data_IF_493206685957
#
_entry.id   IF_493206685957
#
_cell.length_a   1.000
_cell.length_b   1.000
_cell.length_c   1.000
_cell.angle_alpha   90.00
_cell.angle_beta   90.00
_cell.angle_gamma   90.00
#
_symmetry.space_group_name_H-M   'P 1'
#
loop_
_entity.id
_entity.type
_entity.pdbx_description
1 polymer ?
#
# COMPACT_ATOMS: atom_id res chain seq x y z
N UNK A 1 10.31 44.65 55.06
CA UNK A 1 9.64 45.28 54.48
C UNK A 1 8.05 45.82 54.92
N UNK A 2 7.36 46.87 55.55
CA UNK A 2 6.49 47.18 56.49
C UNK A 2 5.23 47.22 55.47
N UNK A 3 5.09 47.43 54.23
CA UNK A 3 3.58 47.17 53.53
C UNK A 3 3.93 46.64 52.53
N UNK A 4 3.13 45.57 51.98
CA UNK A 4 2.63 44.86 50.44
C UNK A 4 3.31 45.46 49.29
N UNK A 5 3.63 45.25 48.55
CA UNK A 5 4.23 45.43 46.74
C UNK A 5 2.97 45.53 46.39
N UNK A 6 2.63 47.02 45.94
CA UNK A 6 1.40 47.51 44.63
C UNK A 6 1.69 47.38 43.64
N UNK A 7 0.67 46.28 43.04
CA UNK A 7 1.00 45.91 41.66
C UNK A 7 -0.05 46.44 40.45
N UNK A 8 0.34 47.40 39.70
CA UNK A 8 -0.67 47.20 38.49
C UNK A 8 -0.52 46.32 37.14
N UNK A 9 -1.74 45.81 36.59
CA UNK A 9 -1.60 44.62 35.55
C UNK A 9 -1.65 45.17 34.06
N UNK A 10 -1.18 44.91 33.26
CA UNK A 10 -1.25 46.05 31.98
C UNK A 10 -1.59 44.89 30.91
N UNK A 11 -2.76 44.28 30.02
CA UNK A 11 -2.73 43.66 29.22
C UNK A 11 -4.38 43.86 28.65
N UNK A 12 -4.93 43.56 27.42
CA UNK A 12 -6.37 43.86 26.85
C UNK A 12 -6.98 42.18 27.30
N UNK A 13 -6.00 41.52 27.22
CA UNK A 13 -6.30 40.06 26.93
C UNK A 13 -7.31 39.90 28.89
N UNK A 14 -8.33 39.30 28.95
CA UNK A 14 -8.82 39.22 30.59
C UNK A 14 -8.02 37.69 30.81
N UNK A 15 -7.90 36.55 30.15
CA UNK A 15 -7.54 35.51 30.45
C UNK A 15 -5.67 35.77 31.15
N UNK A 16 -5.40 36.56 30.72
CA UNK A 16 -3.93 36.86 31.07
C UNK A 16 -4.08 37.85 32.45
N UNK A 17 -4.61 38.65 32.53
CA UNK A 17 -4.91 39.55 34.13
C UNK A 17 -5.53 38.40 35.06
N UNK A 18 -6.72 37.62 34.77
CA UNK A 18 -6.97 36.96 35.74
C UNK A 18 -5.89 35.60 35.86
N UNK A 19 -5.43 34.82 35.11
CA UNK A 19 -4.34 33.65 35.22
C UNK A 19 -3.28 34.55 36.08
N UNK A 20 -2.68 35.85 35.84
CA UNK A 20 -1.42 36.72 36.45
C UNK A 20 -2.04 37.00 38.21
N UNK A 21 -3.50 37.28 38.48
CA UNK A 21 -4.05 37.62 39.68
C UNK A 21 -3.80 36.58 40.70
N UNK A 22 -4.37 34.89 39.91
CA UNK A 22 -4.62 33.84 40.65
C UNK A 22 -3.27 33.87 40.85
N UNK A 23 -2.00 33.45 40.47
CA UNK A 23 -1.06 33.40 40.54
C UNK A 23 0.16 34.44 41.24
N UNK A 24 -0.30 35.32 41.38
CA UNK A 24 0.41 36.22 42.69
C UNK A 24 -0.23 36.38 44.13
N UNK A 25 -1.75 35.97 43.88
CA UNK A 25 -1.99 35.72 45.47
C UNK A 25 -1.76 34.45 45.80
N UNK A 26 -1.93 33.24 44.98
CA UNK A 26 -1.42 31.98 45.34
C UNK A 26 -0.11 31.92 45.50
N UNK A 27 0.96 32.62 45.57
CA UNK A 27 2.53 32.77 45.73
C UNK A 27 2.43 33.42 46.65
N UNK A 28 2.22 34.61 46.75
CA UNK A 28 2.54 35.84 47.29
C UNK A 28 1.92 36.41 48.08
N UNK A 29 0.60 36.13 48.32
CA UNK A 29 -0.35 36.73 48.77
C UNK A 29 -0.58 37.92 49.85
N UNK A 30 -0.04 37.55 51.17
CA UNK A 30 0.58 38.59 51.87
C UNK A 30 1.72 39.17 51.82
N UNK A 31 2.17 39.46 50.71
CA UNK A 31 3.07 40.51 50.72
C UNK A 31 2.59 41.33 48.95
N UNK A 32 1.46 40.87 48.75
CA UNK A 32 1.29 41.81 47.54
C UNK A 32 -0.26 41.74 47.09
N UNK A 33 -0.47 44.06 46.83
CA UNK A 33 -1.82 44.23 46.52
C UNK A 33 -2.16 44.65 45.22
N UNK A 34 -2.87 44.01 44.29
CA UNK A 34 -3.04 44.47 43.34
C UNK A 34 -4.19 45.70 43.07
N UNK A 35 -3.52 46.89 42.76
CA UNK A 35 -4.27 47.60 43.20
C UNK A 35 -5.09 47.79 41.50
N UNK A 36 -4.93 47.41 40.96
CA UNK A 36 -5.95 47.97 39.59
C UNK A 36 -4.99 46.61 38.25
N UNK A 37 -6.10 47.03 37.05
CA UNK A 37 -5.68 46.61 35.89
C UNK A 37 -5.96 47.26 35.08
N UNK A 38 -5.26 47.70 33.93
CA UNK A 38 -5.64 48.41 32.80
C UNK A 38 -5.66 47.47 30.95
N UNK A 39 -6.30 47.95 29.99
CA UNK A 39 -6.52 47.16 29.06
C UNK A 39 -5.96 47.86 27.58
N UNK A 40 -5.42 49.14 27.91
CA UNK A 40 -4.98 49.90 26.66
C UNK A 40 -3.85 50.68 27.74
N UNK A 41 -3.35 51.48 26.34
CA UNK A 41 -1.88 52.33 27.05
C UNK A 41 -2.21 53.50 27.54
N UNK A 42 -3.97 54.08 27.70
CA UNK A 42 -4.43 55.61 28.39
C UNK A 42 -4.98 54.97 29.76
N UNK A 43 -5.67 54.11 29.66
CA UNK A 43 -5.78 53.17 30.97
C UNK A 43 -4.83 52.72 31.69
N UNK A 44 -3.65 52.57 31.56
CA UNK A 44 -2.48 52.13 31.84
C UNK A 44 -1.66 53.31 33.00
N UNK A 45 -1.66 54.62 31.95
CA UNK A 45 -1.60 55.61 32.42
C UNK A 45 -2.12 56.29 33.47
N UNK A 46 -3.36 56.43 33.25
CA UNK A 46 -4.26 57.02 34.40
C UNK A 46 -4.03 56.36 35.06
N UNK A 47 -3.86 54.71 35.73
CA UNK A 47 -4.11 54.09 36.97
C UNK A 47 -2.74 54.21 36.99
N UNK A 48 -1.19 54.82 36.46
CA UNK A 48 -0.36 54.86 37.31
C UNK A 48 -0.84 55.95 38.08
N UNK A 49 -1.19 57.02 37.24
CA UNK A 49 -0.84 58.62 38.29
C UNK A 49 -2.63 58.03 39.78
N UNK A 50 -3.40 57.33 39.45
CA UNK A 50 -4.30 57.43 40.62
C UNK A 50 -4.13 56.50 41.70
N UNK A 51 -3.22 55.61 41.09
CA UNK A 51 -3.18 54.18 41.88
C UNK A 51 -1.61 54.09 42.75
N UNK A 52 -0.29 55.07 42.28
CA UNK A 52 0.94 55.46 42.57
C UNK A 52 1.31 53.44 42.71
N UNK A 53 1.76 52.38 42.18
CA UNK A 53 2.29 51.52 42.08
C UNK A 53 3.07 51.31 42.00
N UNK A 54 4.20 50.29 43.03
CA UNK A 54 5.11 49.73 43.11
C UNK A 54 6.10 48.73 42.25
N UNK A 55 5.17 48.07 41.47
CA UNK A 55 5.55 47.03 39.93
C UNK A 55 4.42 47.44 38.87
N UNK A 56 5.10 47.45 38.06
CA UNK A 56 3.54 47.32 36.86
C UNK A 56 4.22 46.18 35.67
N UNK A 57 3.47 45.08 35.94
CA UNK A 57 3.47 43.86 34.93
C UNK A 57 3.15 44.02 33.41
N UNK A 58 3.35 44.46 32.20
CA UNK A 58 2.60 44.15 31.57
C UNK A 58 3.32 43.22 30.38
N UNK A 59 1.63 42.76 29.94
CA UNK A 59 1.98 41.37 28.84
C UNK A 59 2.79 42.38 27.16
N UNK A 60 3.86 41.35 27.08
CA UNK A 60 4.94 41.66 26.16
C UNK A 60 3.96 41.38 24.64
N UNK A 61 3.28 40.36 24.87
CA UNK A 61 2.58 40.07 23.42
C UNK A 61 1.38 41.06 22.35
N UNK A 62 0.73 42.04 23.59
CA UNK A 62 -0.22 42.64 23.67
C UNK A 62 -0.17 43.93 22.77
N UNK A 63 -0.20 43.82 21.23
CA UNK A 63 -0.18 44.63 20.62
C UNK A 63 -1.13 46.21 20.56
N UNK A 64 -2.13 45.92 21.59
CA UNK A 64 -3.02 47.15 21.80
C UNK A 64 -2.69 47.96 23.10
N UNK A 65 -1.17 47.38 23.45
CA UNK A 65 -0.58 48.65 24.64
C UNK A 65 0.79 49.12 23.53
N UNK A 66 0.57 50.25 23.12
CA UNK A 66 1.89 50.63 22.42
C UNK A 66 3.01 50.93 23.29
N UNK A 67 4.08 50.16 23.26
CA UNK A 67 5.08 49.76 24.12
C UNK A 67 6.47 51.36 24.53
N UNK A 68 6.69 51.81 22.94
CA UNK A 68 7.04 53.02 23.02
C UNK A 68 6.98 54.45 23.45
N UNK A 69 4.98 54.50 23.25
CA UNK A 69 4.59 55.60 23.88
C UNK A 69 4.34 55.30 25.38
N UNK A 70 4.19 54.10 26.11
CA UNK A 70 4.04 53.82 27.32
C UNK A 70 4.87 53.95 28.23
N UNK A 71 6.40 53.39 27.69
CA UNK A 71 7.92 53.77 28.13
C UNK A 71 8.19 55.38 28.29
N UNK A 72 7.84 55.72 26.98
CA UNK A 72 8.06 57.15 26.91
C UNK A 72 7.58 57.92 28.36
N UNK A 73 6.01 57.79 28.28
CA UNK A 73 5.20 58.58 29.52
C UNK A 73 5.70 57.85 30.64
N UNK A 74 6.11 56.78 30.88
CA UNK A 74 6.31 56.03 32.28
C UNK A 74 7.68 56.68 32.62
N UNK A 75 8.58 57.98 31.87
CA UNK A 75 9.67 58.98 32.21
C UNK A 75 9.56 59.66 32.45
N UNK A 76 8.44 60.10 32.17
CA UNK A 76 7.82 61.89 32.44
C UNK A 76 7.90 62.17 34.41
N UNK A 77 6.68 61.47 35.12
CA UNK A 77 7.37 61.30 36.70
C UNK A 77 7.97 60.99 37.52
N UNK A 78 8.30 61.79 38.59
CA UNK A 78 9.29 61.34 39.77
C UNK A 78 8.94 60.74 40.82
N UNK A 79 8.03 59.26 40.43
CA UNK A 79 8.10 58.30 41.90
C UNK A 79 8.80 57.32 41.07
N UNK A 80 8.85 57.01 42.18
CA UNK A 80 9.74 55.25 41.79
C UNK A 80 9.41 54.52 41.45
N UNK A 81 9.22 53.67 40.50
CA UNK A 81 8.30 52.53 40.30
C UNK A 81 9.65 51.14 39.38
N UNK A 82 8.55 50.29 39.28
CA UNK A 82 9.23 49.31 38.33
C UNK A 82 8.42 48.44 37.39
N UNK A 83 9.06 48.28 35.90
CA UNK A 83 8.13 47.64 34.59
C UNK A 83 8.54 46.24 34.28
N UNK A 84 7.44 45.07 34.14
CA UNK A 84 7.73 43.66 33.91
C UNK A 84 7.07 43.38 32.81
N UNK A 85 7.96 42.93 31.82
CA UNK A 85 7.83 42.66 31.07
C UNK A 85 7.61 41.24 30.75
N UNK A 86 6.72 40.92 30.11
CA UNK A 86 6.06 38.89 30.60
C UNK A 86 5.95 38.75 29.27
N UNK A 87 6.17 37.92 28.33
CA UNK A 87 5.70 36.98 27.33
C UNK A 87 5.41 35.88 27.88
N UNK A 88 4.12 35.20 27.03
CA UNK A 88 3.69 34.23 26.72
C UNK A 88 4.19 33.60 25.78
N UNK A 89 4.73 33.85 24.50
CA UNK A 89 5.04 33.06 23.24
C UNK A 89 6.56 32.89 23.40
N UNK A 90 7.12 33.54 23.92
CA UNK A 90 8.56 33.54 24.04
C UNK A 90 9.02 33.08 25.14
N UNK A 91 10.07 32.18 25.51
CA UNK A 91 10.43 31.60 26.79
C UNK A 91 12.27 32.61 26.73
N UNK A 92 12.35 33.16 27.55
CA UNK A 92 13.86 34.14 27.99
C UNK A 92 13.46 34.94 28.79
N UNK A 93 14.56 35.40 30.00
CA UNK A 93 14.39 36.15 31.01
C UNK A 93 13.65 37.30 30.95
N UNK A 94 12.75 37.55 31.95
CA UNK A 94 11.97 38.70 32.67
C UNK A 94 12.94 39.86 32.29
N UNK A 95 12.42 40.57 31.53
CA UNK A 95 13.37 42.06 31.38
C UNK A 95 13.16 42.92 32.51
N UNK A 96 13.34 43.60 33.42
CA UNK A 96 12.70 44.42 34.81
C UNK A 96 13.16 45.84 33.96
N UNK A 97 12.78 46.67 34.29
CA UNK A 97 13.35 48.35 34.14
C UNK A 97 13.03 49.20 35.49
N UNK A 98 13.61 49.61 35.91
CA UNK A 98 14.00 50.20 37.16
C UNK A 98 14.35 52.08 36.38
N UNK A 99 13.14 52.82 36.89
CA UNK A 99 12.97 54.06 36.74
C UNK A 99 14.54 54.77 37.67
N UNK A 100 15.01 54.72 38.36
CA UNK A 100 16.24 55.68 38.72
C UNK A 100 17.35 55.25 38.13
N UNK A 101 17.05 54.29 36.82
CA UNK A 101 18.40 54.36 36.57
C UNK A 101 18.94 54.72 34.28
N UNK A 102 17.82 55.14 34.34
CA UNK A 102 17.42 55.47 32.83
C UNK A 102 17.24 56.78 32.58
N UNK A 103 18.30 57.32 31.50
CA UNK A 103 18.07 58.63 31.29
C UNK A 103 17.49 58.38 29.62
N UNK A 104 16.61 59.15 29.28
CA UNK A 104 15.95 58.95 27.42
C UNK A 104 16.82 58.44 26.51
N UNK A 105 17.91 58.87 26.38
CA UNK A 105 18.91 59.30 25.35
C UNK A 105 19.55 57.82 25.26
N UNK A 106 19.24 56.66 25.80
CA UNK A 106 20.09 55.30 25.73
C UNK A 106 19.44 54.45 25.04
N UNK A 107 18.03 54.25 24.44
CA UNK A 107 16.74 53.39 24.28
C UNK A 107 17.02 52.95 22.69
N UNK A 108 17.54 53.32 21.98
CA UNK A 108 17.73 53.18 20.90
C UNK A 108 19.41 52.58 20.73
N UNK A 109 20.53 52.40 21.22
CA UNK A 109 21.76 51.65 21.19
C UNK A 109 21.49 50.36 22.10
N UNK A 110 20.08 50.42 23.01
CA UNK A 110 20.37 48.94 23.34
C UNK A 110 19.55 47.86 23.18
N UNK A 111 18.18 48.11 22.03
CA UNK A 111 17.92 47.76 21.47
C UNK A 111 18.48 46.69 20.41
N UNK A 112 19.69 47.24 19.86
CA UNK A 112 20.57 46.91 18.92
C UNK A 112 21.31 45.69 19.11
N UNK A 113 21.61 46.15 20.99
CA UNK A 113 22.84 45.15 21.51
C UNK A 113 22.75 43.56 21.94
N UNK A 114 21.54 43.20 22.28
CA UNK A 114 21.11 42.21 22.95
C UNK A 114 21.41 40.68 22.37
N UNK A 115 22.70 40.24 22.45
CA UNK A 115 23.03 39.30 22.33
C UNK A 115 23.31 38.42 23.87
N UNK A 116 22.13 37.85 24.34
CA UNK A 116 22.03 37.50 25.27
C UNK A 116 23.20 36.35 25.88
N UNK A 117 23.81 36.07 26.88
CA UNK A 117 24.73 34.90 27.17
C UNK A 117 24.04 33.58 27.52
N UNK A 118 23.79 32.31 26.89
CA UNK A 118 23.40 31.46 26.72
C UNK A 118 24.05 30.52 27.96
N UNK A 119 23.76 29.96 28.77
CA UNK A 119 24.52 29.24 29.44
C UNK A 119 25.37 28.00 28.75
N UNK A 120 26.67 27.71 28.51
CA UNK A 120 27.53 26.93 27.63
C UNK A 120 27.39 25.64 28.01
N UNK A 121 27.10 25.51 29.12
CA UNK A 121 27.05 24.20 29.87
C UNK A 121 26.54 23.40 29.95
N UNK A 122 25.13 23.89 30.09
CA UNK A 122 23.60 22.92 30.02
C UNK A 122 23.27 22.35 28.88
N UNK A 123 23.72 23.12 27.72
CA UNK A 123 23.26 22.64 26.67
C UNK A 123 24.21 21.77 26.14
N UNK A 124 25.68 21.17 26.80
CA UNK A 124 26.53 20.21 26.63
C UNK A 124 26.06 19.01 27.34
N UNK A 125 26.03 19.02 28.21
CA UNK A 125 24.97 18.22 29.13
C UNK A 125 24.10 17.50 28.34
N UNK A 126 22.79 18.30 27.85
CA UNK A 126 21.49 18.34 27.78
C UNK A 126 21.79 17.47 25.98
N UNK A 127 23.28 17.92 24.97
CA UNK A 127 23.19 17.47 23.68
C UNK A 127 23.99 16.15 24.02
N UNK A 128 24.67 15.95 24.96
CA UNK A 128 25.47 14.45 25.25
C UNK A 128 24.85 13.46 25.36
N UNK A 129 23.65 13.56 26.15
CA UNK A 129 22.89 12.54 26.82
C UNK A 129 21.39 12.23 25.47
N UNK A 130 21.51 13.37 24.79
CA UNK A 130 20.12 13.00 23.18
C UNK A 130 21.29 12.39 22.55
N UNK A 131 22.42 12.65 21.82
CA UNK A 131 22.87 12.06 21.08
C UNK A 131 23.45 10.49 21.19
N UNK A 132 23.56 10.22 22.95
CA UNK A 132 23.50 8.37 22.89
C UNK A 132 21.87 7.91 22.80
N UNK A 133 21.01 8.75 22.80
CA UNK A 133 19.67 8.31 22.32
C UNK A 133 19.35 7.65 21.27
N UNK A 134 20.05 9.14 20.05
CA UNK A 134 20.02 9.28 18.40
C UNK A 134 20.68 8.01 17.84
N UNK A 135 21.86 7.71 18.57
CA UNK A 135 22.87 6.64 17.83
C UNK A 135 22.32 5.40 18.73
N UNK A 136 22.17 5.06 19.71
CA UNK A 136 21.50 3.47 19.64
C UNK A 136 19.84 3.12 19.03
N UNK A 137 19.00 4.31 18.82
CA UNK A 137 17.92 4.40 17.85
C UNK A 137 18.53 4.15 16.35
N UNK A 138 19.55 4.57 15.97
CA UNK A 138 19.86 4.26 14.74
C UNK A 138 20.09 2.96 14.73
N UNK A 139 21.17 2.23 15.13
CA UNK A 139 22.01 1.33 15.30
C UNK A 139 20.77 0.24 15.73
N UNK A 140 19.68 0.60 16.49
CA UNK A 140 18.74 -0.32 16.43
C UNK A 140 17.72 -0.36 15.06
N UNK A 141 17.35 0.48 14.16
CA UNK A 141 16.83 0.63 13.18
C UNK A 141 17.46 -0.19 12.08
N UNK A 142 18.76 -0.35 12.12
CA UNK A 142 19.93 -0.80 11.32
C UNK A 142 19.54 -2.17 11.73
N UNK A 143 20.02 -3.13 13.04
CA UNK A 143 19.77 -4.20 13.06
C UNK A 143 18.57 -4.82 12.96
N UNK A 144 17.20 -4.36 13.26
CA UNK A 144 15.97 -4.63 12.98
C UNK A 144 15.97 -4.64 11.43
N UNK A 145 15.78 -3.44 10.67
CA UNK A 145 15.97 -3.76 9.25
C UNK A 145 16.62 -4.91 8.53
N UNK A 146 18.04 -5.30 9.04
CA UNK A 146 18.79 -6.45 8.99
C UNK A 146 18.02 -8.04 9.09
N UNK A 147 17.88 -8.17 10.58
CA UNK A 147 16.82 -9.25 10.92
C UNK A 147 15.47 -9.25 10.27
N UNK A 148 15.01 -8.28 10.00
CA UNK A 148 13.59 -8.35 9.23
C UNK A 148 13.73 -9.20 7.54
N UNK A 149 14.87 -8.46 7.01
CA UNK A 149 14.91 -8.73 5.85
C UNK A 149 15.83 -10.28 5.87
N UNK A 150 16.59 -10.54 6.90
CA UNK A 150 17.44 -11.69 6.77
C UNK A 150 16.10 -12.66 7.05
N UNK A 151 15.42 -12.99 7.87
CA UNK A 151 14.13 -13.23 8.35
C UNK A 151 12.95 -13.85 7.23
N UNK A 152 12.85 -12.68 6.03
CA UNK A 152 11.98 -12.95 5.20
C UNK A 152 12.92 -13.60 4.02
N UNK A 153 14.01 -13.58 3.87
CA UNK A 153 14.94 -14.43 3.01
C UNK A 153 15.23 -15.85 3.54
N UNK A 154 15.06 -15.85 4.88
CA UNK A 154 15.26 -17.53 5.02
C UNK A 154 13.97 -18.17 5.34
N UNK A 155 12.85 -17.04 4.83
CA UNK A 155 11.34 -17.89 4.96
C UNK A 155 11.60 -18.50 3.42
N UNK A 156 12.08 -18.35 2.19
CA UNK A 156 11.65 -18.85 1.06
C UNK A 156 10.57 -18.15 0.10
N UNK A 157 9.97 -17.45 0.47
CA UNK A 157 8.46 -16.81 0.15
C UNK A 157 8.46 -16.79 -1.21
N UNK A 158 9.52 -16.98 -2.15
CA UNK A 158 9.48 -16.68 -3.74
C UNK A 158 10.05 -18.12 -4.22
N UNK A 159 8.72 -18.68 -5.07
CA UNK A 159 9.48 -19.84 -5.65
C UNK A 159 10.39 -19.93 -6.26
N UNK A 160 10.86 -20.72 -7.37
CA UNK A 160 12.17 -20.98 -7.82
C UNK A 160 11.85 -20.25 -8.90
N UNK A 161 12.96 -19.47 -9.39
CA UNK A 161 13.44 -18.47 -10.79
C UNK A 161 13.27 -19.51 -11.79
N UNK A 162 12.02 -19.90 -12.84
CA UNK A 162 12.55 -20.46 -14.05
C UNK A 162 12.16 -19.89 -15.33
N UNK A 163 12.41 -18.38 -15.72
CA UNK A 163 12.00 -17.73 -16.72
C UNK A 163 13.41 -16.62 -16.71
N UNK A 164 13.51 -15.89 -17.88
CA UNK A 164 14.69 -15.17 -18.14
C UNK A 164 13.68 -13.75 -17.56
N UNK A 165 12.05 -13.75 -17.74
CA UNK A 165 11.38 -12.67 -17.51
C UNK A 165 11.69 -12.38 -15.67
N UNK A 166 11.35 -13.41 -14.75
CA UNK A 166 11.78 -13.87 -13.60
C UNK A 166 12.95 -13.18 -12.89
N UNK A 167 14.00 -12.67 -13.68
CA UNK A 167 15.02 -12.22 -13.46
C UNK A 167 15.20 -10.29 -12.63
N UNK A 168 14.96 -9.78 -13.54
CA UNK A 168 14.49 -8.38 -13.40
C UNK A 168 13.35 -8.20 -12.60
N UNK A 169 12.42 -9.06 -12.59
CA UNK A 169 11.08 -8.77 -11.58
C UNK A 169 12.22 -9.19 -10.20
N UNK A 170 12.53 -10.59 -9.83
CA UNK A 170 13.13 -10.80 -8.63
C UNK A 170 14.57 -10.11 -7.83
N UNK A 171 14.98 -9.44 -8.97
CA UNK A 171 15.94 -8.19 -8.74
C UNK A 171 15.28 -7.10 -8.01
N UNK A 172 14.31 -6.65 -8.54
CA UNK A 172 13.32 -5.57 -8.07
C UNK A 172 12.71 -5.81 -7.04
N UNK A 173 11.75 -6.63 -6.69
CA UNK A 173 11.49 -7.01 -5.52
C UNK A 173 12.38 -7.41 -4.35
N UNK A 174 13.32 -7.71 -4.62
CA UNK A 174 14.21 -7.80 -3.79
C UNK A 174 14.96 -6.78 -2.86
N UNK A 175 15.16 -5.29 -4.02
CA UNK A 175 15.45 -4.16 -3.90
C UNK A 175 14.07 -3.31 -2.80
N UNK A 176 12.70 -3.84 -3.46
CA UNK A 176 11.52 -3.15 -2.68
C UNK A 176 11.42 -3.74 -1.07
N UNK A 177 11.77 -5.01 -1.15
CA UNK A 177 12.19 -5.40 0.47
C UNK A 177 13.22 -5.03 1.28
N UNK A 178 14.25 -5.19 0.76
CA UNK A 178 14.91 -4.75 1.66
C UNK A 178 14.94 -2.69 2.22
N UNK A 179 13.82 -1.85 1.43
CA UNK A 179 13.71 -0.47 1.16
C UNK A 179 13.02 -0.55 2.15
N UNK A 180 11.48 -1.36 1.99
CA UNK A 180 10.58 -1.33 2.72
C UNK A 180 10.54 -2.43 4.29
N UNK A 181 11.59 -3.47 4.15
CA UNK A 181 12.10 -3.36 5.83
C UNK A 181 12.95 -2.67 6.72
N UNK A 182 14.24 -1.71 6.06
CA UNK A 182 14.46 -0.37 6.47
C UNK A 182 13.20 0.80 7.00
N UNK A 183 12.21 0.67 6.16
CA UNK A 183 11.28 2.08 6.18
C UNK A 183 10.52 1.43 7.44
N UNK A 184 10.23 -0.13 7.88
CA UNK A 184 9.23 -0.74 8.69
C UNK A 184 10.18 -0.68 9.82
N UNK A 185 11.64 -1.12 9.62
CA UNK A 185 12.63 -0.60 10.97
C UNK A 185 12.62 1.10 11.66
N UNK A 186 12.58 1.80 10.73
CA UNK A 186 12.59 3.16 10.93
C UNK A 186 11.29 3.32 12.11
N UNK A 187 9.78 3.34 11.18
CA UNK A 187 8.98 3.08 11.84
C UNK A 187 8.83 2.31 13.26
N UNK A 188 8.90 1.77 13.33
CA UNK A 188 8.61 0.37 14.33
C UNK A 188 9.73 0.75 15.84
N UNK A 189 10.93 0.91 15.24
CA UNK A 189 11.71 1.22 16.56
C UNK A 189 11.14 2.31 16.99
N UNK A 190 11.44 3.35 16.39
CA UNK A 190 10.79 4.80 16.68
C UNK A 190 9.42 4.83 17.39
N UNK A 191 8.33 4.33 16.80
CA UNK A 191 7.30 3.71 17.90
C UNK A 191 7.49 2.84 18.84
N UNK A 192 8.40 2.15 18.91
CA UNK A 192 8.53 1.63 20.85
C UNK A 192 9.61 2.33 21.42
N UNK A 193 10.60 3.13 20.73
CA UNK A 193 11.36 4.27 21.41
C UNK A 193 10.76 5.06 22.22
N UNK A 194 9.22 5.66 21.29
CA UNK A 194 8.74 6.38 22.32
C UNK A 194 7.44 5.94 23.08
N UNK A 195 7.10 4.72 23.07
CA UNK A 195 6.65 4.00 24.22
C UNK A 195 7.04 3.64 25.56
N UNK A 196 8.48 3.40 24.98
CA UNK A 196 9.77 3.67 26.22
C UNK A 196 10.19 4.54 27.07
N UNK A 197 10.35 6.07 26.60
CA UNK A 197 10.82 6.76 26.73
C UNK A 197 10.52 8.17 26.85
N UNK A 198 8.93 8.06 26.48
CA UNK A 198 7.88 9.33 26.56
C UNK A 198 6.78 8.92 27.24
N UNK A 199 6.96 7.69 27.90
CA UNK A 199 5.78 6.95 28.93
C UNK A 199 5.89 7.86 30.03
N UNK A 200 4.56 8.66 30.61
CA UNK A 200 4.35 9.02 31.83
C UNK A 200 4.54 8.24 33.32
N UNK A 201 5.30 8.48 33.62
CA UNK A 201 5.85 7.82 35.19
C UNK A 201 5.02 8.15 36.45
N UNK A 202 4.71 7.21 36.87
CA UNK A 202 3.67 7.18 38.32
C UNK A 202 4.34 8.46 38.88
N UNK A 203 3.10 9.43 39.48
CA UNK A 203 3.93 10.55 40.03
C UNK A 203 3.54 11.92 39.08
N UNK A 204 3.97 11.12 37.93
CA UNK A 204 3.82 12.84 36.99
C UNK A 204 2.92 13.32 36.46
N UNK A 205 2.90 14.98 36.73
CA UNK A 205 1.63 15.79 36.47
C UNK A 205 2.26 17.08 35.44
N UNK A 206 3.36 16.68 35.06
CA UNK A 206 3.58 17.74 34.13
C UNK A 206 3.23 17.43 32.95
N UNK A 207 3.12 18.46 31.82
CA UNK A 207 2.52 18.85 30.42
C UNK A 207 3.99 18.12 29.71
N UNK A 208 3.87 17.47 28.53
CA UNK A 208 5.04 17.43 27.30
C UNK A 208 5.57 18.71 26.70
N UNK A 209 6.23 18.98 26.38
CA UNK A 209 6.86 19.92 25.84
C UNK A 209 6.26 19.84 24.29
N UNK A 210 5.57 21.67 24.38
CA UNK A 210 4.77 21.93 23.18
C UNK A 210 5.67 22.22 22.18
N UNK A 211 5.27 21.39 20.92
CA UNK A 211 5.99 22.37 19.67
C UNK A 211 4.67 21.07 19.04
N UNK A 212 5.02 22.19 17.24
CA UNK A 212 3.95 22.72 16.58
C UNK A 212 4.43 21.54 15.41
N UNK A 213 5.68 21.71 14.87
CA UNK A 213 6.48 21.35 13.82
C UNK A 213 7.75 21.15 13.47
N UNK A 214 8.78 21.25 12.42
CA UNK A 214 9.64 21.26 11.83
C UNK A 214 10.00 21.53 11.00
N UNK A 215 9.61 22.56 9.81
CA UNK A 215 9.47 22.21 8.20
C UNK A 215 10.36 22.26 7.58
N UNK A 216 12.20 22.02 8.29
CA UNK A 216 13.30 21.66 7.88
C UNK A 216 13.03 19.94 7.33
N UNK A 217 12.07 19.13 8.63
CA UNK A 217 12.32 17.60 8.54
C UNK A 217 10.59 17.35 7.86
N UNK A 218 9.65 18.35 7.74
CA UNK A 218 8.24 17.79 6.84
C UNK A 218 9.02 17.89 5.35
N UNK A 219 9.88 19.05 5.17
CA UNK A 219 10.92 19.17 3.55
C UNK A 219 11.14 17.80 3.29
N UNK A 220 12.11 17.09 4.63
CA UNK A 220 13.26 16.34 3.83
C UNK A 220 12.48 14.69 4.02
N UNK A 221 11.59 14.58 4.60
CA UNK A 221 10.43 13.73 4.67
C UNK A 221 9.19 13.66 3.24
N UNK A 222 9.08 14.95 2.64
CA UNK A 222 8.77 14.80 2.00
C UNK A 222 9.02 14.74 -0.05
N UNK A 223 10.13 15.28 0.02
CA UNK A 223 11.50 15.24 -0.78
C UNK A 223 11.86 13.60 -0.96
N UNK A 224 12.75 13.31 0.33
CA UNK A 224 13.31 11.61 -0.06
C UNK A 224 12.24 10.40 -0.63
N UNK A 225 10.84 10.41 0.26
CA UNK A 225 9.90 9.32 -0.48
C UNK A 225 9.76 10.19 -1.97
N UNK A 226 10.01 11.26 -2.64
CA UNK A 226 9.37 11.49 -4.03
C UNK A 226 10.26 10.91 -4.75
N UNK A 227 12.00 11.48 -4.49
CA UNK A 227 12.89 11.03 -4.78
C UNK A 227 12.48 9.22 -5.22
N UNK A 228 12.63 8.90 -3.98
CA UNK A 228 12.69 7.23 -4.20
C UNK A 228 11.56 6.18 -4.92
N UNK A 229 10.59 7.03 -4.97
CA UNK A 229 9.31 6.62 -6.14
C UNK A 229 9.49 7.20 -7.54
N UNK A 230 10.00 7.80 -7.61
CA UNK A 230 10.88 8.41 -9.23
C UNK A 230 12.03 7.59 -9.63
N UNK A 231 12.46 7.21 -8.67
CA UNK A 231 13.63 6.55 -9.12
C UNK A 231 13.21 5.10 -8.97
N UNK A 232 12.85 4.31 -8.27
CA UNK A 232 11.92 2.82 -8.54
C UNK A 232 11.09 2.76 -9.78
N UNK A 233 10.43 3.89 -10.06
CA UNK A 233 9.55 4.32 -11.55
C UNK A 233 10.71 3.94 -12.29
N UNK A 234 11.79 4.60 -12.67
CA UNK A 234 12.81 4.44 -13.60
C UNK A 234 13.05 2.86 -13.74
N UNK A 235 13.23 2.70 -12.64
CA UNK A 235 14.53 1.46 -12.76
C UNK A 235 12.64 0.27 -13.10
N UNK A 236 11.94 0.13 -12.81
CA UNK A 236 10.52 -0.21 -13.02
C UNK A 236 10.22 -0.21 -14.70
N UNK A 237 10.26 1.05 -15.22
CA UNK A 237 10.28 1.25 -16.47
C UNK A 237 11.21 0.40 -17.09
N UNK A 238 12.72 0.52 -16.55
CA UNK A 238 13.48 -0.43 -17.46
C UNK A 238 13.28 -1.81 -17.39
N UNK A 239 12.90 -2.53 -16.05
CA UNK A 239 12.04 -4.09 -16.03
C UNK A 239 11.04 -4.38 -16.62
N UNK A 240 10.02 -3.73 -17.38
CA UNK A 240 9.26 -3.58 -17.79
C UNK A 240 9.44 -3.66 -19.28
N UNK A 241 10.32 -3.11 -19.96
CA UNK A 241 10.98 -2.22 -21.34
C UNK A 241 11.84 -4.23 -21.67
N UNK A 242 12.66 -4.94 -20.62
CA UNK A 242 13.24 -5.82 -20.30
C UNK A 242 12.39 -7.24 -20.75
N UNK A 243 11.30 -6.79 -19.83
CA UNK A 243 10.78 -8.19 -20.05
C UNK A 243 9.34 -8.73 -21.02
N UNK A 244 9.24 -7.28 -21.58
CA UNK A 244 8.23 -7.35 -22.57
C UNK A 244 8.79 -7.89 -24.12
N UNK A 245 10.25 -7.66 -24.31
CA UNK A 245 11.07 -8.08 -25.33
C UNK A 245 10.98 -8.29 -26.01
N UNK A 246 10.70 -8.13 -27.55
CA UNK A 246 10.03 -9.04 -28.83
C UNK A 246 11.41 -9.61 -29.22
N UNK A 247 11.28 -11.18 -29.47
CA UNK A 247 11.78 -12.01 -30.34
C UNK A 247 11.40 -12.10 -31.51
N UNK A 248 11.84 -11.70 -33.00
CA UNK A 248 10.90 -11.90 -33.82
C UNK A 248 11.41 -13.56 -34.42
N UNK A 249 12.14 -14.31 -33.56
CA UNK A 249 12.08 -15.93 -33.81
C UNK A 249 11.34 -16.32 -32.59
N UNK A 250 10.07 -16.18 -31.97
CA UNK A 250 9.53 -16.35 -30.68
C UNK A 250 8.60 -17.64 -31.18
N UNK A 251 8.53 -18.52 -30.61
CA UNK A 251 7.69 -19.36 -31.01
C UNK A 251 5.92 -19.07 -30.72
N UNK A 252 5.21 -19.10 -31.61
CA UNK A 252 3.63 -18.97 -31.07
C UNK A 252 3.02 -19.96 -30.26
N UNK A 253 2.28 -19.76 -29.10
CA UNK A 253 1.12 -20.60 -28.34
C UNK A 253 -0.31 -20.07 -28.50
N UNK A 254 -1.39 -20.73 -28.68
CA UNK A 254 -2.29 -19.92 -28.51
C UNK A 254 -2.41 -20.64 -27.35
N UNK A 255 -3.09 -19.38 -26.35
CA UNK A 255 -3.86 -20.25 -24.94
C UNK A 255 -5.08 -19.44 -24.74
N UNK A 256 -6.15 -20.51 -24.49
CA UNK A 256 -7.49 -19.98 -24.87
C UNK A 256 -8.00 -20.26 -23.26
N UNK A 257 -8.71 -19.83 -22.46
CA UNK A 257 -9.46 -20.21 -21.20
C UNK A 257 -10.66 -20.24 -21.21
N UNK A 258 -11.22 -21.02 -20.66
CA UNK A 258 -12.17 -21.52 -20.88
C UNK A 258 -12.64 -22.00 -19.65
N UNK A 259 -14.07 -21.57 -18.89
CA UNK A 259 -15.03 -22.64 -17.33
C UNK A 259 -14.30 -24.16 -17.30
N UNK A 260 -13.77 -24.74 -16.92
CA UNK A 260 -12.42 -24.31 -16.10
C UNK A 260 -11.29 -25.24 -16.46
N UNK A 261 -10.79 -24.95 -17.64
CA UNK A 261 -9.15 -25.54 -18.11
C UNK A 261 -8.99 -24.46 -19.29
N UNK A 262 -7.73 -24.76 -19.33
CA UNK A 262 -6.43 -24.12 -20.20
C UNK A 262 -6.58 -25.22 -21.49
N UNK A 263 -6.85 -24.65 -22.63
CA UNK A 263 -6.07 -25.24 -24.13
C UNK A 263 -4.95 -24.51 -24.53
N UNK A 264 -4.47 -25.18 -25.04
CA UNK A 264 -3.23 -24.53 -26.11
C UNK A 264 -3.02 -25.46 -27.10
N UNK A 265 -2.86 -24.52 -28.13
CA UNK A 265 -2.65 -24.59 -29.27
C UNK A 265 -1.45 -24.20 -29.94
N UNK A 266 -0.88 -25.50 -30.58
CA UNK A 266 0.82 -25.11 -31.63
C UNK A 266 0.37 -24.43 -32.76
N UNK A 267 0.61 -23.77 -34.20
CA UNK A 267 0.29 -23.40 -35.07
C UNK A 267 0.78 -24.66 -36.08
N UNK A 268 2.20 -24.58 -35.61
CA UNK A 268 3.11 -24.88 -36.38
C UNK A 268 3.00 -26.64 -36.53
N UNK A 269 2.14 -27.33 -35.70
CA UNK A 269 2.37 -28.16 -35.37
C UNK A 269 1.14 -29.13 -35.70
N UNK A 270 0.08 -28.14 -35.74
CA UNK A 270 -2.07 -28.26 -35.90
C UNK A 270 -2.12 -28.98 -34.25
N UNK A 271 -1.15 -29.09 -33.44
CA UNK A 271 -1.46 -29.81 -32.10
C UNK A 271 -2.00 -28.81 -31.55
N UNK A 272 -2.66 -29.86 -30.72
CA UNK A 272 -3.45 -28.83 -29.56
C UNK A 272 -3.66 -29.92 -28.59
N UNK A 273 -3.28 -29.39 -26.98
CA UNK A 273 -3.16 -29.87 -25.74
C UNK A 273 -3.63 -28.96 -24.49
N UNK A 274 -4.20 -29.88 -23.31
CA UNK A 274 -4.39 -29.15 -22.15
C UNK A 274 -3.15 -29.35 -21.31
N UNK A 275 -2.29 -29.74 -21.65
CA UNK A 275 -0.58 -29.36 -21.26
C UNK A 275 0.48 -28.68 -21.92
N UNK A 276 0.92 -27.58 -21.33
CA UNK A 276 1.49 -26.32 -22.17
C UNK A 276 2.91 -27.24 -21.98
N UNK A 277 3.57 -27.57 -23.00
CA UNK A 277 4.55 -28.21 -23.15
C UNK A 277 5.59 -26.64 -23.65
N UNK A 278 6.83 -26.45 -23.39
CA UNK A 278 7.73 -25.44 -23.45
C UNK A 278 9.04 -25.92 -23.68
N UNK A 279 9.52 -25.33 -25.35
CA UNK A 279 11.27 -25.44 -25.15
C UNK A 279 11.98 -24.64 -23.90
N UNK A 280 12.91 -25.19 -23.11
CA UNK A 280 13.99 -24.24 -22.86
C UNK A 280 14.43 -23.54 -23.46
N UNK A 281 15.01 -22.55 -22.72
CA UNK A 281 15.98 -21.34 -23.53
C UNK A 281 15.45 -20.68 -24.41
N UNK A 282 14.38 -21.08 -25.31
CA UNK A 282 13.25 -20.01 -26.52
C UNK A 282 12.32 -18.96 -26.10
N UNK A 283 12.56 -18.07 -26.36
CA UNK A 283 11.22 -17.56 -26.21
C UNK A 283 9.82 -17.98 -26.84
N UNK A 284 8.60 -17.89 -25.79
CA UNK A 284 7.58 -18.31 -26.23
C UNK A 284 6.36 -16.93 -26.23
N UNK A 285 5.55 -16.80 -27.32
CA UNK A 285 4.63 -15.93 -27.56
C UNK A 285 3.47 -16.49 -27.42
N UNK A 286 2.93 -16.74 -25.88
CA UNK A 286 1.47 -16.63 -25.94
C UNK A 286 0.56 -15.97 -26.25
N UNK A 287 -0.43 -16.12 -27.06
CA UNK A 287 -1.36 -16.01 -27.47
C UNK A 287 -2.48 -15.97 -26.55
N UNK A 288 -3.23 -15.04 -25.97
CA UNK A 288 -4.16 -15.15 -25.01
C UNK A 288 -5.59 -14.51 -25.29
N UNK A 289 -6.48 -15.76 -25.40
CA UNK A 289 -8.09 -15.16 -25.08
C UNK A 289 -8.65 -16.15 -24.89
N UNK A 290 -10.16 -15.24 -24.16
CA UNK A 290 -11.09 -16.58 -23.58
C UNK A 290 -12.48 -16.87 -24.22
N UNK A 291 -12.89 -17.88 -24.19
CA UNK A 291 -14.39 -18.07 -25.03
C UNK A 291 -15.67 -17.75 -23.78
N UNK A 292 -15.16 -17.72 -23.26
CA UNK A 292 -16.19 -17.05 -21.93
C UNK A 292 -16.05 -15.48 -21.32
N UNK A 293 -15.76 -16.35 -19.94
CA UNK A 293 -15.53 -14.83 -19.11
C UNK A 293 -14.07 -14.45 -19.12
N UNK A 294 -13.69 -13.50 -18.30
CA UNK A 294 -12.19 -13.07 -18.18
C UNK A 294 -11.68 -14.29 -17.26
N UNK A 295 -10.47 -14.31 -17.64
CA UNK A 295 -9.46 -15.72 -16.70
C UNK A 295 -8.07 -14.70 -16.92
N UNK A 296 -7.12 -15.50 -15.78
CA UNK A 296 -5.64 -14.96 -15.97
C UNK A 296 -4.74 -15.85 -15.81
N UNK A 297 -4.00 -16.06 -16.91
CA UNK A 297 -2.77 -16.95 -17.07
C UNK A 297 -1.77 -16.70 -16.54
N UNK A 298 -1.51 -17.64 -15.33
CA UNK A 298 0.20 -16.78 -14.47
C UNK A 298 0.55 -18.52 -14.09
N UNK A 299 1.68 -18.54 -14.40
CA UNK A 299 2.87 -19.58 -13.86
C UNK A 299 3.59 -18.95 -13.03
N UNK A 300 3.43 -19.23 -11.41
CA UNK A 300 4.41 -18.21 -10.87
C UNK A 300 5.68 -18.39 -10.83
N UNK A 301 6.49 -19.20 -10.69
CA UNK A 301 7.99 -19.41 -11.06
C UNK A 301 8.48 -18.74 -12.29
N UNK A 302 7.70 -18.41 -13.44
CA UNK A 302 8.04 -17.35 -14.07
C UNK A 302 7.36 -15.76 -14.02
N UNK A 303 7.35 -15.63 -12.83
CA UNK A 303 6.99 -14.20 -12.71
C UNK A 303 6.17 -13.46 -13.30
N UNK A 304 5.66 -13.91 -14.66
CA UNK A 304 4.54 -12.98 -15.82
C UNK A 304 3.32 -13.80 -15.42
N UNK A 305 1.94 -12.84 -15.90
CA UNK A 305 0.98 -13.02 -15.84
C UNK A 305 0.23 -12.01 -16.80
N UNK A 306 -0.86 -12.65 -17.36
CA UNK A 306 -1.30 -11.68 -18.16
C UNK A 306 -2.94 -12.36 -18.67
N UNK A 307 -4.23 -11.43 -18.31
CA UNK A 307 -5.25 -11.80 -18.64
C UNK A 307 -5.58 -12.11 -20.20
N UNK A 308 -6.91 -13.13 -20.04
CA UNK A 308 -7.87 -14.27 -21.51
C UNK A 308 -8.80 -13.32 -20.92
N UNK A 309 -8.86 -12.15 -22.37
CA UNK A 309 -10.30 -11.40 -22.55
C UNK A 309 -11.16 -12.65 -23.58
N UNK A 310 -12.59 -12.09 -23.37
CA UNK A 310 -13.35 -12.77 -24.59
C UNK A 310 -13.53 -11.76 -25.33
N UNK A 311 -13.82 -12.30 -26.84
CA UNK A 311 -14.00 -11.81 -27.58
C UNK A 311 -12.73 -11.76 -28.85
N UNK A 312 -13.04 -11.92 -29.97
CA UNK A 312 -11.91 -12.56 -30.99
C UNK A 312 -11.22 -11.13 -31.01
N UNK A 313 -11.63 -10.18 -31.03
CA UNK A 313 -10.46 -8.98 -31.13
C UNK A 313 -9.62 -7.95 -30.04
N UNK A 314 -9.41 -9.52 -29.09
CA UNK A 314 -9.07 -9.08 -27.75
C UNK A 314 -7.74 -9.72 -26.94
N UNK A 315 -7.16 -10.90 -28.55
CA UNK A 315 -5.97 -11.62 -28.15
C UNK A 315 -4.68 -10.49 -27.57
N UNK A 316 -4.52 -10.92 -26.31
CA UNK A 316 -3.21 -10.33 -25.28
C UNK A 316 -2.16 -11.06 -26.24
N UNK A 317 -1.02 -10.47 -25.81
CA UNK A 317 0.51 -11.04 -25.92
C UNK A 317 1.14 -11.15 -24.44
N UNK A 318 1.64 -12.03 -23.85
CA UNK A 318 2.66 -12.68 -22.80
C UNK A 318 4.04 -13.49 -23.62
N UNK A 319 5.10 -12.94 -23.39
CA UNK A 319 5.89 -13.61 -23.48
C UNK A 319 6.90 -14.37 -22.23
N UNK A 320 7.73 -15.16 -22.55
CA UNK A 320 8.17 -15.89 -21.71
C UNK A 320 9.18 -16.56 -22.30
N UNK A 321 10.21 -16.60 -21.36
CA UNK A 321 11.20 -17.73 -22.24
C UNK A 321 11.75 -18.79 -20.50
N UNK A 322 11.31 -19.69 -20.22
CA UNK A 322 11.44 -20.68 -19.70
C UNK A 322 13.10 -20.73 -19.80
N UNK A 323 13.68 -20.74 -18.43
CA UNK A 323 15.44 -21.56 -18.81
C UNK A 323 15.46 -22.38 -17.25
N UNK A 324 14.92 -23.35 -16.83
CA UNK A 324 14.40 -24.44 -16.11
C UNK A 324 14.32 -25.40 -16.58
N UNK A 325 14.32 -26.38 -16.66
CA UNK A 325 13.49 -27.86 -17.32
C UNK A 325 12.55 -28.24 -16.00
N UNK A 326 11.14 -28.85 -16.20
CA UNK A 326 10.88 -29.17 -15.19
C UNK A 326 9.27 -29.45 -15.44
N UNK A 327 8.71 -29.68 -13.85
CA UNK A 327 7.35 -29.49 -14.47
C UNK A 327 6.49 -28.11 -13.32
N UNK A 328 5.52 -27.77 -13.66
CA UNK A 328 4.97 -26.40 -12.96
C UNK A 328 3.71 -26.53 -13.50
N UNK A 329 2.78 -25.77 -12.88
CA UNK A 329 1.61 -25.72 -13.78
C UNK A 329 0.84 -24.59 -14.13
N UNK A 330 0.23 -23.62 -14.62
CA UNK A 330 -0.74 -22.33 -14.85
C UNK A 330 -1.85 -22.80 -13.85
N UNK A 331 -2.02 -21.42 -13.07
CA UNK A 331 -2.95 -21.22 -12.36
C UNK A 331 -4.06 -19.99 -12.96
N UNK A 332 -5.28 -20.10 -12.78
CA UNK A 332 -6.08 -18.85 -13.40
C UNK A 332 -5.94 -18.61 -12.16
N UNK A 333 -5.49 -16.63 -12.31
CA UNK A 333 -5.72 -15.72 -11.71
C UNK A 333 -6.21 -14.55 -11.45
N UNK A 334 -7.70 -14.86 -12.42
CA UNK A 334 -8.60 -13.84 -12.24
C UNK A 334 -10.24 -14.72 -11.89
N UNK A 335 -11.14 -13.88 -10.99
CA UNK A 335 -12.16 -14.91 -10.38
C UNK A 335 -13.05 -15.64 -11.41
N UNK A 336 -13.24 -16.81 -11.95
CA UNK A 336 -13.70 -16.91 -13.56
C UNK A 336 -14.65 -17.78 -13.19
N UNK A 337 -15.18 -17.58 -11.42
CA UNK A 337 -16.47 -18.60 -11.42
C UNK A 337 -16.67 -19.65 -10.22
N UNK A 338 -17.25 -20.73 -10.33
CA UNK A 338 -17.32 -21.80 -9.19
C UNK A 338 -16.03 -22.46 -8.68
N UNK A 339 -15.46 -22.69 -10.08
CA UNK A 339 -14.43 -24.26 -10.38
C UNK A 339 -13.00 -23.15 -10.63
N UNK A 340 -13.13 -21.48 -10.36
CA UNK A 340 -11.46 -20.73 -10.31
C UNK A 340 -10.51 -21.28 -9.50
N UNK A 341 -10.59 -21.67 -8.08
CA UNK A 341 -9.32 -21.95 -7.60
C UNK A 341 -8.86 -23.51 -7.78
N UNK A 342 -9.33 -24.06 -8.79
CA UNK A 342 -9.21 -25.73 -9.36
C UNK A 342 -9.06 -25.56 -10.84
N UNK A 343 -8.98 -23.81 -11.34
CA UNK A 343 -9.01 -24.29 -12.79
C UNK A 343 -7.15 -24.24 -13.05
N UNK A 344 -6.38 -25.27 -12.84
CA UNK A 344 -5.16 -25.46 -13.73
C UNK A 344 -4.62 -26.32 -14.49
N UNK A 345 -3.48 -26.07 -14.92
CA UNK A 345 -3.17 -26.85 -16.04
C UNK A 345 -1.52 -27.03 -15.84
N UNK A 346 -0.80 -28.44 -16.03
CA UNK A 346 0.40 -28.82 -16.10
C UNK A 346 1.27 -28.09 -17.44
N UNK A 347 2.18 -27.76 -16.89
CA UNK A 347 3.05 -27.07 -17.90
C UNK A 347 4.55 -28.04 -17.84
N UNK A 348 5.00 -28.46 -18.67
CA UNK A 348 6.23 -28.75 -18.82
C UNK A 348 7.45 -28.04 -19.63
N UNK A 349 8.48 -27.83 -18.86
CA UNK A 349 9.92 -26.99 -19.68
C UNK A 349 10.37 -28.32 -20.06
N UNK A 350 11.33 -28.57 -21.24
CA UNK A 350 12.41 -29.49 -21.86
C UNK A 350 12.97 -29.06 -22.78
N UNK A 351 14.28 -30.14 -22.52
CA UNK A 351 15.09 -29.75 -23.65
C UNK A 351 14.50 -29.47 -25.24
N UNK A 352 15.16 -29.09 -26.61
CA UNK A 352 14.58 -28.48 -27.32
C UNK A 352 14.03 -29.27 -28.50
N UNK A 353 15.05 -30.32 -28.05
CA UNK A 353 14.74 -31.87 -29.16
C UNK A 353 13.85 -32.46 -28.25
N UNK A 354 13.57 -32.47 -27.29
CA UNK A 354 12.77 -33.33 -26.98
C UNK A 354 11.12 -32.92 -26.96
N UNK A 355 11.11 -31.41 -26.88
CA UNK A 355 10.04 -30.91 -27.56
C UNK A 355 10.01 -30.68 -28.74
N UNK A 356 10.68 -31.08 -29.53
CA UNK A 356 10.16 -31.12 -31.16
C UNK A 356 10.13 -32.44 -31.62
N UNK A 357 10.57 -33.50 -30.96
CA UNK A 357 10.10 -34.97 -30.97
C UNK A 357 8.58 -35.26 -30.37
N UNK A 358 8.15 -34.30 -29.39
CA UNK A 358 7.28 -34.56 -28.58
C UNK A 358 5.82 -33.63 -30.07
N UNK A 359 6.37 -32.78 -30.32
CA UNK A 359 5.22 -32.16 -31.36
C UNK A 359 4.92 -32.85 -32.61
N UNK A 360 6.30 -33.79 -33.31
CA UNK A 360 6.07 -34.41 -34.58
C UNK A 360 5.44 -35.65 -34.27
N UNK A 361 5.07 -36.19 -32.69
CA UNK A 361 4.28 -37.41 -32.21
C UNK A 361 3.45 -37.03 -32.36
N UNK A 362 2.62 -35.82 -31.66
CA UNK A 362 1.66 -35.53 -31.10
C UNK A 362 1.06 -35.20 -32.39
N UNK A 363 1.26 -34.53 -33.69
CA UNK A 363 1.26 -33.94 -34.73
C UNK A 363 0.52 -35.27 -35.48
N UNK A 364 0.98 -36.44 -35.26
CA UNK A 364 0.99 -37.72 -36.02
C UNK A 364 -0.03 -38.50 -35.21
N UNK A 365 -0.49 -38.19 -34.10
CA UNK A 365 -1.32 -39.00 -32.71
C UNK A 365 -3.03 -39.07 -33.10
N UNK A 366 -3.52 -38.33 -34.12
CA UNK A 366 -5.33 -38.33 -34.20
C UNK A 366 -5.79 -39.88 -34.33
N UNK A 367 -6.66 -39.82 -32.91
CA UNK A 367 -7.31 -41.04 -33.54
C UNK A 367 -8.11 -41.35 -34.77
N UNK A 368 -7.82 -42.54 -35.28
CA UNK A 368 -9.37 -42.73 -36.43
C UNK A 368 -10.52 -43.54 -35.97
N UNK A 369 -10.77 -43.93 -34.64
CA UNK A 369 -11.67 -44.12 -34.44
C UNK A 369 -12.99 -42.67 -33.80
N UNK A 370 -13.88 -42.30 -33.95
CA UNK A 370 -15.02 -41.54 -33.49
C UNK A 370 -14.98 -41.69 -31.87
N UNK A 371 -15.23 -42.61 -31.22
CA UNK A 371 -14.93 -42.99 -30.19
C UNK A 371 -14.17 -42.30 -29.29
N UNK A 372 -12.88 -42.91 -29.62
CA UNK A 372 -11.56 -41.95 -29.13
C UNK A 372 -11.44 -41.05 -28.99
N UNK A 373 -11.77 -40.49 -30.18
CA UNK A 373 -11.91 -38.60 -30.66
C UNK A 373 -12.79 -38.37 -29.86
N UNK A 374 -13.85 -38.90 -29.86
CA UNK A 374 -14.89 -38.13 -28.80
C UNK A 374 -14.32 -37.77 -27.26
N UNK A 375 -13.85 -38.83 -26.94
CA UNK A 375 -13.45 -39.08 -25.22
C UNK A 375 -12.17 -37.75 -25.43
N UNK A 376 -10.83 -37.86 -26.07
CA UNK A 376 -10.31 -36.44 -26.55
C UNK A 376 -11.11 -35.20 -26.50
N UNK A 377 -12.02 -35.29 -26.94
CA UNK A 377 -12.54 -33.84 -27.37
C UNK A 377 -13.50 -33.38 -26.19
N UNK A 378 -14.28 -34.36 -25.52
CA UNK A 378 -14.33 -34.20 -24.00
C UNK A 378 -13.42 -33.89 -22.75
N UNK A 379 -12.29 -34.37 -23.29
CA UNK A 379 -11.43 -33.65 -22.01
C UNK A 379 -10.71 -32.12 -22.83
N UNK A 380 -10.35 -31.98 -24.02
CA UNK A 380 -9.57 -31.04 -24.68
C UNK A 380 -10.86 -29.63 -24.60
N UNK A 381 -11.93 -29.86 -24.67
CA UNK A 381 -12.80 -28.66 -24.74
C UNK A 381 -13.24 -28.67 -23.27
N UNK A 382 -12.91 -29.20 -22.17
CA UNK A 382 -13.28 -29.41 -20.74
C UNK A 382 -14.77 -29.75 -20.72
N UNK A 383 -15.63 -30.30 -21.24
CA UNK A 383 -16.38 -30.70 -20.79
C UNK A 383 -16.61 -31.88 -19.79
N UNK A 384 -15.19 -32.74 -19.61
CA UNK A 384 -15.44 -33.64 -18.06
C UNK A 384 -15.06 -32.56 -16.86
N UNK A 385 -14.36 -31.28 -17.04
CA UNK A 385 -14.37 -30.42 -15.69
C UNK A 385 -16.25 -30.29 -14.98
N UNK A 386 -17.20 -30.45 -16.04
CA UNK A 386 -18.71 -30.10 -15.73
C UNK A 386 -19.13 -31.71 -15.32
N UNK A 387 -19.30 -32.29 -16.68
CA UNK A 387 -19.69 -33.57 -16.83
C UNK A 387 -18.93 -34.96 -15.98
N UNK A 388 -19.51 -35.48 -15.20
CA UNK A 388 -19.18 -37.08 -14.53
C UNK A 388 -19.47 -38.14 -15.87
N UNK A 389 -18.69 -39.24 -15.52
CA UNK A 389 -18.79 -40.03 -16.46
C UNK A 389 -19.71 -41.32 -15.38
N UNK A 390 -19.48 -41.22 -14.10
CA UNK A 390 -19.90 -42.53 -13.06
C UNK A 390 -21.06 -42.39 -12.54
N UNK A 391 -22.07 -41.17 -12.87
CA UNK A 391 -23.21 -41.38 -12.60
C UNK A 391 -23.51 -40.04 -11.60
N UNK A 392 -22.25 -39.66 -10.77
CA UNK A 392 -22.19 -38.44 -10.02
C UNK A 392 -22.83 -36.99 -10.36
N UNK A 393 -23.94 -36.58 -9.87
CA UNK A 393 -23.82 -35.01 -10.47
C UNK A 393 -22.94 -33.96 -9.82
N UNK A 394 -22.50 -33.19 -10.81
CA UNK A 394 -21.02 -32.27 -10.91
C UNK A 394 -21.99 -30.63 -10.78
N UNK A 395 -20.97 -29.82 -11.31
CA UNK A 395 -21.88 -28.53 -11.83
C UNK A 395 -22.73 -28.64 -13.24
N UNK A 396 -22.46 -29.92 -13.74
CA UNK A 396 -23.40 -30.54 -14.45
C UNK A 396 -23.89 -31.52 -14.49
N UNK A 397 -24.72 -32.29 -15.39
CA UNK A 397 -25.29 -33.55 -15.48
C UNK A 397 -24.42 -34.86 -15.48
N UNK A 398 -24.27 -36.15 -15.09
CA UNK A 398 -23.58 -37.05 -15.41
C UNK A 398 -24.38 -37.30 -16.84
N UNK A 399 -22.68 -38.02 -17.23
CA UNK A 399 -23.11 -38.58 -18.96
C UNK A 399 -23.58 -40.32 -18.98
N UNK A 400 -23.43 -40.47 -17.37
CA UNK A 400 -23.57 -42.10 -17.59
C UNK A 400 -25.04 -42.43 -18.09
N UNK A 401 -25.43 -43.64 -18.72
CA UNK A 401 -26.60 -43.45 -19.34
C UNK A 401 -27.09 -42.92 -20.23
N UNK A 402 -27.05 -41.20 -20.09
CA UNK A 402 -27.50 -39.86 -20.58
C UNK A 402 -28.23 -40.38 -21.98
N UNK A 403 -27.20 -41.04 -23.11
CA UNK A 403 -28.16 -41.06 -24.45
C UNK A 403 -28.82 -42.32 -24.52
N UNK A 404 -30.45 -41.20 -25.03
CA UNK A 404 -31.40 -41.89 -25.25
C UNK A 404 -32.94 -42.09 -24.04
N UNK A 405 -31.67 -41.54 -22.91
CA UNK A 405 -32.41 -41.45 -21.92
C UNK A 405 -33.83 -40.13 -21.72
N UNK A 406 -34.60 -39.95 -20.76
CA UNK A 406 -35.65 -38.70 -20.96
C UNK A 406 -35.14 -37.95 -19.60
N UNK A 407 -35.00 -37.21 -19.79
CA UNK A 407 -34.24 -35.57 -19.09
C UNK A 407 -35.95 -34.67 -18.80
N UNK A 408 -36.02 -34.35 -17.48
CA UNK A 408 -37.03 -33.09 -17.40
C UNK A 408 -36.58 -31.75 -17.17
N UNK A 409 -36.63 -30.80 -18.15
CA UNK A 409 -36.17 -29.62 -18.27
C UNK A 409 -36.78 -28.50 -16.70
N UNK A 410 -35.63 -27.68 -16.36
CA UNK A 410 -36.43 -26.66 -15.56
C UNK A 410 -37.92 -26.37 -15.65
N UNK A 411 -38.36 -26.17 -17.14
CA UNK A 411 -39.45 -26.09 -17.31
C UNK A 411 -40.61 -27.07 -17.11
N UNK A 412 -40.14 -28.33 -16.28
CA UNK A 412 -41.17 -29.46 -16.59
C UNK A 412 -41.42 -29.98 -17.61
N UNK A 413 -41.01 -29.68 -18.84
CA UNK A 413 -40.92 -30.77 -20.07
C UNK A 413 -39.74 -31.49 -20.01
N UNK A 414 -40.48 -32.93 -20.93
CA UNK A 414 -39.81 -34.21 -20.81
C UNK A 414 -39.08 -33.86 -22.11
N UNK A 415 -37.94 -34.23 -22.40
CA UNK A 415 -36.92 -34.39 -23.53
C UNK A 415 -36.23 -35.49 -24.03
N UNK A 416 -36.21 -36.16 -24.94
CA UNK A 416 -35.34 -37.47 -25.10
C UNK A 416 -34.00 -37.03 -25.52
N UNK A 417 -32.75 -37.46 -24.55
CA UNK A 417 -31.48 -36.95 -25.03
C UNK A 417 -30.66 -37.81 -26.20
N UNK A 418 -31.03 -36.81 -27.66
CA UNK A 418 -30.76 -37.36 -28.67
C UNK A 418 -29.92 -36.88 -29.79
N UNK A 419 -29.06 -36.76 -30.78
CA UNK A 419 -28.42 -36.28 -31.33
C UNK A 419 -28.47 -34.46 -31.32
N UNK A 420 -29.99 -34.38 -31.69
CA UNK A 420 -30.20 -32.70 -31.52
C UNK A 420 -30.18 -32.27 -30.88
N UNK A 421 -31.32 -33.08 -29.33
CA UNK A 421 -30.77 -32.84 -27.97
C UNK A 421 -29.07 -32.20 -27.77
N UNK A 422 -28.57 -32.83 -27.85
CA UNK A 422 -26.89 -32.82 -27.61
C UNK A 422 -25.73 -31.38 -28.42
N UNK A 423 -26.24 -31.53 -30.11
CA UNK A 423 -26.05 -30.47 -30.67
C UNK A 423 -26.39 -29.12 -30.27
N UNK A 424 -27.93 -29.25 -30.00
CA UNK A 424 -27.88 -27.94 -29.27
C UNK A 424 -27.63 -27.44 -28.12
N UNK A 425 -27.73 -28.77 -26.94
CA UNK A 425 -26.97 -28.08 -25.75
C UNK A 425 -25.52 -27.95 -25.91
N UNK A 426 -25.00 -27.85 -26.87
CA UNK A 426 -23.42 -27.86 -27.18
C UNK A 426 -23.69 -26.40 -27.63
N UNK A 427 -24.01 -25.75 -28.45
CA UNK A 427 -24.31 -24.59 -29.18
C UNK A 427 -25.12 -23.59 -28.49
N UNK A 428 -26.44 -23.25 -27.92
CA UNK A 428 -27.08 -23.05 -27.62
C UNK A 428 -27.14 -23.58 -25.96
N UNK A 429 -26.98 -23.36 -24.89
CA UNK A 429 -26.62 -24.28 -23.64
C UNK A 429 -27.75 -23.90 -22.64
N UNK A 430 -27.64 -22.08 -22.77
CA UNK A 430 -29.43 -21.74 -22.31
C UNK A 430 -30.68 -22.34 -22.79
N UNK A 431 -30.67 -23.15 -23.87
CA UNK A 431 -32.50 -23.32 -24.72
C UNK A 431 -32.57 -24.24 -23.87
N UNK A 432 -32.35 -24.82 -23.41
CA UNK A 432 -32.53 -26.08 -22.58
C UNK A 432 -31.64 -26.61 -21.70
N UNK A 433 -31.98 -26.43 -20.24
CA UNK A 433 -31.18 -26.60 -18.71
C UNK A 433 -32.54 -27.95 -18.33
N UNK A 434 -31.48 -28.70 -17.89
CA UNK A 434 -32.01 -30.21 -16.99
C UNK A 434 -32.36 -29.36 -15.70
N UNK A 435 -33.68 -30.26 -15.19
CA UNK A 435 -34.14 -29.98 -14.32
C UNK A 435 -32.98 -29.85 -13.03
N UNK A 436 -32.34 -29.18 -11.82
CA UNK A 436 -31.28 -29.18 -10.83
C UNK A 436 -30.33 -27.81 -11.19
N UNK A 437 -30.50 -28.02 -12.32
CA UNK A 437 -29.21 -27.35 -12.81
C UNK A 437 -29.92 -25.81 -13.43
N UNK A 438 -29.10 -24.55 -12.93
CA UNK A 438 -29.59 -23.86 -13.18
C UNK A 438 -28.50 -22.57 -13.75
N UNK A 439 -27.44 -23.01 -13.60
CA UNK A 439 -26.25 -22.46 -14.46
C UNK A 439 -25.97 -22.66 -15.93
N UNK A 440 -26.40 -22.19 -17.03
CA UNK A 440 -25.74 -22.99 -18.44
C UNK A 440 -24.11 -23.29 -18.48
N UNK A 441 -23.90 -23.97 -19.24
CA UNK A 441 -23.00 -24.20 -19.72
C UNK A 441 -22.22 -23.11 -20.17
N UNK A 442 -20.75 -23.13 -20.62
CA UNK A 442 -20.02 -22.09 -22.07
C UNK A 442 -20.76 -22.73 -23.27
N UNK A 443 -20.91 -21.33 -23.85
CA UNK A 443 -20.97 -21.14 -25.39
C UNK A 443 -19.98 -21.94 -26.21
N UNK A 444 -19.70 -22.88 -26.39
CA UNK A 444 -18.49 -23.66 -26.88
C UNK A 444 -18.44 -23.62 -28.57
N UNK A 445 -17.48 -23.24 -29.54
CA UNK A 445 -17.47 -23.25 -30.71
C UNK A 445 -17.06 -24.68 -31.68
N UNK A 446 -17.61 -25.88 -31.04
CA UNK A 446 -16.85 -27.07 -31.85
C UNK A 446 -17.23 -27.55 -33.93
N UNK A 447 -16.48 -27.79 -34.50
CA UNK A 447 -17.06 -28.12 -35.80
C UNK A 447 -18.05 -29.45 -35.76
N UNK A 448 -19.12 -29.54 -36.39
CA UNK A 448 -20.46 -30.53 -36.55
C UNK A 448 -19.60 -31.79 -36.56
N UNK A 449 -18.35 -32.23 -36.69
CA UNK A 449 -17.85 -33.41 -37.05
C UNK A 449 -17.04 -34.01 -35.46
N UNK A 450 -16.64 -32.68 -34.39
CA UNK A 450 -16.26 -32.91 -33.35
C UNK A 450 -17.10 -33.28 -32.42
N UNK A 451 -18.56 -32.68 -33.12
CA UNK A 451 -19.95 -33.03 -32.04
C UNK A 451 -20.41 -33.98 -32.36
N UNK A 452 -20.38 -34.65 -33.57
CA UNK A 452 -20.80 -36.04 -34.03
C UNK A 452 -19.81 -37.29 -33.23
N UNK A 453 -18.23 -37.15 -33.30
CA UNK A 453 -17.09 -37.73 -32.17
C UNK A 453 -17.95 -37.79 -30.98
N UNK A 454 -17.82 -36.39 -30.22
CA UNK A 454 -18.68 -36.44 -29.00
C UNK A 454 -19.76 -37.36 -28.74
N UNK A 455 -20.46 -37.46 -29.84
CA UNK A 455 -21.87 -38.13 -29.31
C UNK A 455 -22.07 -39.48 -29.48
N UNK A 456 -21.08 -39.89 -30.67
CA UNK A 456 -20.04 -41.71 -30.14
C UNK A 456 -19.77 -41.76 -29.22
N UNK A 457 -18.25 -41.55 -28.48
CA UNK A 457 -18.34 -41.16 -27.44
C UNK A 457 -19.27 -41.43 -25.94
N UNK A 458 -20.47 -40.70 -26.24
CA UNK A 458 -21.67 -40.63 -24.99
C UNK A 458 -22.59 -41.65 -25.63
N UNK A 459 -22.77 -42.39 -26.22
CA UNK A 459 -23.14 -43.76 -26.72
C UNK A 459 -22.98 -44.85 -26.15
N UNK A 460 -21.39 -44.54 -25.52
CA UNK A 460 -20.42 -45.90 -25.10
C UNK A 460 -20.71 -45.84 -23.70
N UNK A 461 -21.21 -44.79 -22.62
CA UNK A 461 -21.24 -44.30 -21.83
C UNK A 461 -22.67 -45.03 -20.65
N UNK A 462 -22.54 -46.31 -20.23
CA UNK A 462 -23.80 -46.97 -20.02
C UNK A 462 -24.53 -46.60 -18.67
#
# INVERSE_FOLDING_TARGET
>A
MDHPRRILIVSSHPLFRDGLKSLLHKRDGARVEIVGTARNTDEAIAALKTHAPDLVIVDHDDTSINRDEFLARFIEDQQPMRVVLVSLKETGPVVVYDRRTMAGARIEDWLNDLEIPQPKNALNESRRGSMKHFIAVAILVVIVAVLVNAGLEALGLMPVQASAQAVPIDNLFGMHVKVIAFLFALIVVFMVYSLVVFRRKAGDTGDGAHFEGHTGLEIAWTILPLATVLYFSYLGAGALAETMRADPQAMEVKVIGTQWTWRFEYPEGNVSSNTLYLPKDKQVLLKLSSTDVIHSFWVPEFRVKQDALPGDNMVKDLRVTATKTGEYKVRCAELCGQLHATMESPVVVMEANEFAAWLDKEAKSIPTDPVERGRRWATQFGCAACHSVDGKAGIGPSWKGVYGREEELTTGQKVKVDDAYIKESIRTPAAKLVKGFTTPMPVLTLSDAQIADLIEYLKTLK
#
